data_IF_831506497447
#
_entry.id   IF_831506497447
#
_cell.length_a   1.000
_cell.length_b   1.000
_cell.length_c   1.000
_cell.angle_alpha   90.00
_cell.angle_beta   90.00
_cell.angle_gamma   90.00
#
_symmetry.space_group_name_H-M   'P 1'
#
loop_
_entity.id
_entity.type
_entity.pdbx_description
1 polymer ?
#
# COMPACT_ATOMS: atom_id res chain seq x y z
N UNK A 1 1.42 46.67 3.21
CA UNK A 1 1.95 45.85 2.91
C UNK A 1 0.68 44.58 3.54
N UNK A 2 -0.44 44.76 3.10
CA UNK A 2 -1.46 43.74 3.67
C UNK A 2 -1.02 42.16 3.22
N UNK A 3 -0.62 41.31 4.97
CA UNK A 3 -0.43 40.11 4.83
C UNK A 3 -1.96 39.46 4.58
N UNK A 4 -3.37 39.86 4.74
CA UNK A 4 -4.29 39.19 4.46
C UNK A 4 -4.90 38.43 3.36
N UNK A 5 -4.03 38.63 2.44
CA UNK A 5 -4.80 38.25 0.77
C UNK A 5 -3.71 37.46 0.96
N UNK A 6 -2.77 36.66 1.48
CA UNK A 6 -1.41 35.54 1.04
C UNK A 6 -2.32 34.42 1.12
N UNK A 7 -2.76 34.25 2.34
CA UNK A 7 -2.96 33.31 4.03
C UNK A 7 -3.89 32.18 3.18
N UNK A 8 -5.00 32.58 2.73
CA UNK A 8 -5.93 31.20 2.12
C UNK A 8 -4.88 30.70 0.68
N UNK A 9 -4.21 31.34 0.27
CA UNK A 9 -3.67 30.64 -1.33
C UNK A 9 -2.94 29.71 -0.23
N UNK A 10 -2.02 30.24 0.52
CA UNK A 10 -0.67 29.57 1.27
C UNK A 10 -1.49 28.60 1.96
N UNK A 11 -2.64 28.45 2.02
CA UNK A 11 -3.72 26.76 2.99
C UNK A 11 -3.90 25.96 1.80
N UNK A 12 -4.59 26.36 0.80
CA UNK A 12 -4.80 25.71 -0.09
C UNK A 12 -3.42 24.92 -0.95
N UNK A 13 -2.60 25.00 -1.00
CA UNK A 13 -1.30 24.97 -1.05
C UNK A 13 -1.36 23.42 -0.17
N UNK A 14 -0.99 23.57 0.72
CA UNK A 14 -0.73 22.96 1.99
C UNK A 14 -1.44 21.68 1.93
N UNK A 15 -2.88 22.15 1.76
CA UNK A 15 -3.39 21.11 1.88
C UNK A 15 -3.62 20.12 0.78
N UNK A 16 -3.37 20.64 -0.53
CA UNK A 16 -3.00 19.94 -1.34
C UNK A 16 -1.72 19.13 -1.46
N UNK A 17 -0.25 19.58 -0.79
CA UNK A 17 0.53 18.72 -0.83
C UNK A 17 0.62 18.09 0.57
N UNK A 18 -0.35 18.46 1.25
CA UNK A 18 -0.76 16.94 2.60
C UNK A 18 -1.37 16.08 1.91
N UNK A 19 -2.48 16.46 0.82
CA UNK A 19 -3.55 15.02 0.27
C UNK A 19 -2.28 14.02 -0.61
N UNK A 20 -1.66 15.17 -1.38
CA UNK A 20 -0.83 14.50 -2.05
C UNK A 20 0.17 13.53 -1.26
N UNK A 21 0.91 13.91 0.22
CA UNK A 21 1.57 13.17 0.91
C UNK A 21 0.72 11.92 1.45
N UNK A 22 -0.26 11.91 1.99
CA UNK A 22 -1.21 10.75 2.56
C UNK A 22 -1.16 9.95 1.25
N UNK A 23 -1.65 10.18 0.16
CA UNK A 23 -1.55 9.67 -1.02
C UNK A 23 -0.50 8.57 -1.31
N UNK A 24 0.65 9.00 -1.46
CA UNK A 24 1.67 9.07 -1.51
C UNK A 24 2.40 7.56 -0.26
N UNK A 25 2.20 8.33 0.69
CA UNK A 25 2.17 7.45 1.95
C UNK A 25 1.53 5.98 1.86
N UNK A 26 0.50 6.09 1.58
CA UNK A 26 -1.30 4.94 1.06
C UNK A 26 -0.70 3.97 0.24
N UNK A 27 -0.17 4.41 -0.37
CA UNK A 27 0.26 3.54 -1.96
C UNK A 27 1.75 3.13 -1.37
N UNK A 28 2.81 3.83 -1.16
CA UNK A 28 3.96 3.07 -0.41
C UNK A 28 3.35 1.72 0.85
N UNK A 29 2.70 2.03 1.58
CA UNK A 29 1.87 0.95 2.55
C UNK A 29 1.70 -0.10 1.68
N UNK A 30 0.54 0.01 1.03
CA UNK A 30 0.02 -1.05 -0.28
C UNK A 30 0.77 -1.78 -0.80
N UNK A 31 2.67 -1.15 -1.31
CA UNK A 31 3.33 -2.07 -1.92
C UNK A 31 3.91 -2.53 -1.05
N UNK A 32 3.74 -1.94 -0.09
CA UNK A 32 4.55 -2.78 1.43
C UNK A 32 3.63 -3.77 1.87
N UNK A 33 2.74 -4.66 1.24
CA UNK A 33 1.30 -5.10 2.33
C UNK A 33 1.16 -4.65 3.52
N UNK A 34 1.71 -3.16 3.69
CA UNK A 34 0.84 -3.31 4.86
C UNK A 34 -0.28 -2.38 5.30
N UNK A 35 -1.66 -2.86 4.21
CA UNK A 35 -2.70 -2.46 4.16
C UNK A 35 -3.38 -2.00 5.18
N UNK A 36 -3.34 -2.31 6.70
CA UNK A 36 -4.05 -1.20 7.83
C UNK A 36 -3.64 0.21 7.73
N UNK A 37 -2.23 0.20 7.31
CA UNK A 37 -1.37 1.88 7.05
C UNK A 37 -1.90 2.28 5.98
N UNK A 38 -1.81 1.50 4.81
CA UNK A 38 -2.73 2.35 3.92
C UNK A 38 -3.86 2.96 4.21
N UNK A 39 -5.01 2.50 4.36
CA UNK A 39 -5.99 2.43 5.09
C UNK A 39 -6.17 3.65 5.48
N UNK A 40 -5.14 3.83 6.64
CA UNK A 40 -5.32 5.19 7.77
C UNK A 40 -4.89 6.16 7.14
N UNK A 41 -3.68 5.83 6.28
CA UNK A 41 -3.22 7.16 5.21
C UNK A 41 -4.55 7.87 4.43
N UNK A 42 -4.99 6.80 3.66
CA UNK A 42 -5.92 7.29 2.77
C UNK A 42 -7.58 7.95 3.26
N UNK A 43 -7.93 7.44 4.40
CA UNK A 43 -8.61 8.33 5.67
C UNK A 43 -8.00 9.41 6.17
N UNK A 44 -6.86 9.69 6.12
CA UNK A 44 -6.19 11.04 6.17
C UNK A 44 -6.58 11.93 5.23
N UNK A 45 -5.77 11.46 4.09
CA UNK A 45 -6.18 11.91 3.15
C UNK A 45 -7.81 12.34 2.21
N UNK A 46 -8.98 11.27 2.55
CA UNK A 46 -9.95 11.94 2.60
C UNK A 46 -10.39 13.22 3.50
N UNK A 47 -10.14 13.14 4.26
CA UNK A 47 -10.67 13.90 5.78
C UNK A 47 -10.18 15.29 4.93
N UNK A 48 -8.92 15.55 4.39
CA UNK A 48 -8.52 16.58 4.26
C UNK A 48 -9.28 16.92 2.90
N UNK A 49 -9.31 16.15 2.05
CA UNK A 49 -10.42 16.43 0.85
C UNK A 49 -11.64 16.47 0.90
N UNK A 50 -12.66 16.23 1.96
CA UNK A 50 -13.45 16.05 2.32
C UNK A 50 -13.67 18.13 3.07
N UNK A 51 -12.79 18.25 3.82
CA UNK A 51 -12.57 19.90 4.05
C UNK A 51 -12.37 20.69 3.01
N UNK A 52 -12.00 20.17 2.10
CA UNK A 52 -11.84 21.32 0.94
C UNK A 52 -13.22 21.09 -0.40
N UNK A 53 -13.45 22.34 -0.39
CA UNK A 53 -14.69 22.25 -1.20
C UNK A 53 -14.74 22.17 -2.97
N UNK A 54 -13.28 22.45 -3.04
CA UNK A 54 -13.01 22.09 -4.45
C UNK A 54 -12.61 20.77 -5.22
N UNK A 55 -12.90 19.71 -4.27
CA UNK A 55 -12.53 18.18 -4.45
C UNK A 55 -13.59 18.00 -5.65
N UNK A 56 -13.09 17.70 -6.71
CA UNK A 56 -14.54 16.87 -7.37
C UNK A 56 -14.83 15.35 -6.71
N UNK A 57 -16.68 15.05 -7.06
CA UNK A 57 -17.25 13.84 -6.31
C UNK A 57 -16.36 12.63 -6.87
N UNK A 58 -15.69 13.14 -8.21
CA UNK A 58 -15.07 11.69 -8.69
C UNK A 58 -13.90 11.34 -7.80
N UNK A 59 -13.00 12.59 -7.00
CA UNK A 59 -11.76 12.30 -6.79
C UNK A 59 -12.52 11.79 -5.07
N UNK A 60 -13.47 12.12 -4.61
CA UNK A 60 -13.80 11.50 -3.15
C UNK A 60 -14.08 9.94 -3.64
N UNK A 61 -14.68 10.33 -4.20
CA UNK A 61 -15.14 8.64 -4.68
C UNK A 61 -13.86 7.53 -4.95
N UNK A 62 -13.18 7.93 -5.55
CA UNK A 62 -11.16 7.39 -6.42
C UNK A 62 -11.06 6.98 -4.73
N UNK A 63 -11.08 8.14 -3.92
CA UNK A 63 -10.25 7.65 -2.72
C UNK A 63 -11.43 6.65 -1.46
N UNK A 64 -12.31 6.86 -1.44
CA UNK A 64 -13.30 5.90 -1.13
C UNK A 64 -13.13 4.44 -1.80
N UNK A 65 -12.80 4.21 -2.77
CA UNK A 65 -12.61 2.93 -3.70
C UNK A 65 -11.08 2.54 -3.24
N UNK A 66 -10.09 3.65 -3.06
CA UNK A 66 -8.83 3.07 -2.80
C UNK A 66 -8.88 2.32 -1.33
N UNK A 67 -9.65 3.00 -0.45
CA UNK A 67 -9.78 2.26 0.63
C UNK A 67 -10.47 0.95 0.53
N UNK A 68 -11.83 0.77 0.23
CA UNK A 68 -12.01 -0.39 0.08
C UNK A 68 -11.10 -1.46 -0.76
N UNK A 69 -10.48 -1.05 -1.67
CA UNK A 69 -9.25 -2.36 -2.08
C UNK A 69 -8.27 -2.66 -0.99
N UNK A 70 -8.18 -1.65 -0.43
CA UNK A 70 -6.87 -2.09 1.25
C UNK A 70 -7.36 -3.17 1.63
N UNK A 71 -9.02 -2.63 2.31
CA UNK A 71 -9.50 -3.38 2.76
C UNK A 71 -10.08 -4.81 2.21
N UNK A 72 -10.27 -4.88 1.07
CA UNK A 72 -10.12 -6.18 1.24
C UNK A 72 -8.89 -7.19 0.72
N UNK A 73 -7.80 -6.72 1.14
CA UNK A 73 -6.31 -7.41 1.23
C UNK A 73 -6.43 -7.94 2.71
N UNK A 74 -6.97 -7.17 3.73
CA UNK A 74 -7.42 -6.96 5.18
C UNK A 74 -7.17 -8.86 5.41
N UNK A 75 -7.08 -10.06 6.12
CA UNK A 75 -7.49 -10.52 6.94
C UNK A 75 -8.74 -10.54 7.73
N UNK A 76 -9.87 -11.17 7.74
CA UNK A 76 -10.94 -10.48 8.13
C UNK A 76 -11.32 -11.24 9.40
N UNK A 77 -10.21 -11.63 10.25
CA UNK A 77 -10.34 -12.62 11.33
C UNK A 77 -11.26 -12.52 12.36
N UNK A 78 -11.55 -11.06 12.50
CA UNK A 78 -12.76 -10.56 13.37
C UNK A 78 -13.87 -10.07 12.92
N UNK A 79 -14.38 -10.06 11.89
CA UNK A 79 -15.34 -9.87 10.90
C UNK A 79 -15.51 -8.29 10.62
N UNK A 80 -16.01 -7.96 9.77
CA UNK A 80 -15.96 -6.35 9.49
C UNK A 80 -15.31 -5.78 9.03
N UNK A 81 -14.05 -6.07 8.43
CA UNK A 81 -13.39 -5.35 7.36
C UNK A 81 -14.16 -5.69 5.85
N UNK A 82 -14.82 -6.82 5.36
CA UNK A 82 -15.42 -6.71 4.00
C UNK A 82 -16.97 -5.55 4.13
N UNK A 83 -17.78 -5.28 5.92
CA UNK A 83 -18.44 -4.62 5.54
C UNK A 83 -18.27 -3.17 5.53
N UNK A 84 -17.03 -2.83 6.07
CA UNK A 84 -16.32 -1.41 5.85
C UNK A 84 -16.04 -1.46 4.73
N UNK A 85 -15.42 -2.17 3.54
CA UNK A 85 -14.83 -1.96 2.21
C UNK A 85 -16.57 -1.80 1.63
N UNK A 86 -17.81 -2.50 1.82
CA UNK A 86 -18.68 -2.35 0.77
C UNK A 86 -19.34 -1.00 1.63
N UNK A 87 -19.18 -0.82 2.77
CA UNK A 87 -19.64 0.98 3.10
C UNK A 87 -18.81 2.38 2.14
N UNK A 88 -17.36 1.77 2.26
CA UNK A 88 -16.78 2.81 1.08
C UNK A 88 -17.15 3.01 -0.44
N UNK A 89 -17.73 1.49 -1.42
CA UNK A 89 -17.78 1.28 -2.48
C UNK A 89 -19.69 2.36 -2.03
N UNK A 90 -20.63 1.82 -1.57
CA UNK A 90 -21.77 2.43 -1.50
C UNK A 90 -21.87 4.14 -1.53
N UNK A 91 -20.64 4.68 -0.31
CA UNK A 91 -20.30 5.99 -0.04
C UNK A 91 -19.86 6.11 -1.46
N UNK A 92 -18.71 6.10 -2.14
CA UNK A 92 -18.24 6.07 -3.50
C UNK A 92 -19.69 6.19 -4.49
N UNK A 93 -20.74 5.06 -4.74
CA UNK A 93 -21.61 5.39 -5.43
C UNK A 93 -22.37 6.66 -5.17
N UNK A 94 -22.84 6.82 -4.28
CA UNK A 94 -23.56 8.14 -3.93
C UNK A 94 -23.07 9.52 -4.05
N UNK A 95 -21.89 9.66 -3.84
CA UNK A 95 -21.13 11.08 -4.84
C UNK A 95 -21.31 10.96 -5.33
N UNK A 96 -20.98 9.85 -6.74
CA UNK A 96 -21.21 9.90 -8.16
C UNK A 96 -22.68 9.74 -8.66
N UNK A 97 -23.56 9.11 -8.06
CA UNK A 97 -24.96 9.79 -8.34
C UNK A 97 -25.28 11.20 -8.20
N UNK A 98 -24.94 11.77 -7.08
CA UNK A 98 -24.64 13.17 -6.66
C UNK A 98 -24.56 14.10 -8.01
N UNK A 99 -22.96 13.53 -8.74
CA UNK A 99 -22.41 14.15 -9.64
C UNK A 99 -22.98 13.96 -11.03
N UNK A 100 -24.23 13.13 -11.04
CA UNK A 100 -24.89 12.51 -12.22
C UNK A 100 -26.39 13.04 -12.44
N UNK A 101 -26.69 13.49 -11.20
CA UNK A 101 -27.77 14.05 -10.99
C UNK A 101 -27.19 15.88 -11.47
N UNK A 102 -26.30 16.28 -10.81
CA UNK A 102 -25.77 17.94 -11.09
C UNK A 102 -25.51 17.62 -13.03
N UNK A 103 -25.38 17.04 -13.20
CA UNK A 103 -24.50 17.16 -14.49
C UNK A 103 -26.19 17.70 -15.37
N UNK A 104 -26.93 15.98 -15.25
CA UNK A 104 -27.97 16.08 -15.74
C UNK A 104 -28.95 17.47 -15.37
N UNK A 105 -29.34 17.86 -14.41
CA UNK A 105 -29.44 19.12 -14.23
C UNK A 105 -29.39 20.16 -15.22
N UNK A 106 -27.76 20.16 -14.98
CA UNK A 106 -27.29 21.63 -16.20
C UNK A 106 -27.50 20.75 -17.93
N UNK A 107 -27.32 19.84 -17.93
CA UNK A 107 -27.72 19.78 -19.29
C UNK A 107 -29.14 20.03 -19.79
N UNK A 108 -30.06 20.00 -18.73
CA UNK A 108 -31.21 20.37 -18.82
C UNK A 108 -31.69 21.64 -18.60
N UNK A 109 -30.94 22.55 -18.10
CA UNK A 109 -31.04 24.38 -17.88
C UNK A 109 -30.80 24.71 -19.20
N UNK A 110 -30.10 24.35 -20.28
CA UNK A 110 -29.37 25.02 -21.18
C UNK A 110 -28.68 26.01 -21.21
N UNK A 111 -27.91 25.82 -19.89
CA UNK A 111 -26.92 26.40 -19.33
C UNK A 111 -25.44 26.57 -20.37
N UNK A 112 -25.54 25.63 -21.85
CA UNK A 112 -24.51 25.87 -22.36
C UNK A 112 -24.39 27.56 -22.96
N UNK A 113 -23.92 27.91 -22.10
CA UNK A 113 -23.91 29.91 -22.57
C UNK A 113 -23.48 29.55 -24.25
N UNK A 114 -24.51 30.68 -24.44
CA UNK A 114 -24.25 31.60 -26.01
C UNK A 114 -22.50 32.11 -25.54
N UNK A 115 -21.94 31.57 -26.54
CA UNK A 115 -20.68 32.14 -26.88
C UNK A 115 -19.85 31.31 -28.39
N UNK A 116 -20.47 31.96 -29.12
CA UNK A 116 -19.92 32.08 -30.37
C UNK A 116 -18.39 31.96 -30.44
N UNK A 117 -17.95 31.08 -31.60
CA UNK A 117 -16.40 31.16 -32.40
C UNK A 117 -15.24 30.95 -31.58
N UNK A 118 -14.70 29.90 -31.53
CA UNK A 118 -13.20 29.36 -31.48
C UNK A 118 -13.34 27.83 -31.90
N UNK A 119 -12.91 28.03 -33.06
CA UNK A 119 -11.91 26.97 -33.58
C UNK A 119 -10.96 26.56 -32.98
N UNK A 120 -10.62 25.54 -31.42
CA UNK A 120 -9.72 25.01 -31.31
C UNK A 120 -9.49 23.86 -30.14
N UNK A 121 -9.47 22.37 -30.77
CA UNK A 121 -8.89 21.72 -29.35
C UNK A 121 -10.07 20.15 -29.61
N UNK A 122 -9.64 19.41 -30.32
CA UNK A 122 -10.00 18.48 -30.42
C UNK A 122 -9.89 17.28 -28.90
N UNK A 123 -10.31 17.63 -27.67
CA UNK A 123 -10.66 16.56 -26.61
C UNK A 123 -11.62 17.07 -26.02
N UNK A 124 -12.80 18.23 -26.33
CA UNK A 124 -13.88 17.93 -25.76
C UNK A 124 -14.92 17.07 -25.43
N UNK A 125 -15.11 16.41 -24.61
CA UNK A 125 -16.18 15.73 -23.92
C UNK A 125 -17.23 16.69 -24.03
N UNK A 126 -18.25 16.53 -24.29
CA UNK A 126 -19.76 17.15 -24.19
C UNK A 126 -20.25 16.36 -22.94
N UNK A 127 -21.37 17.28 -22.50
CA UNK A 127 -22.11 17.21 -21.41
C UNK A 127 -22.21 15.89 -21.34
N UNK A 128 -22.89 15.57 -22.17
CA UNK A 128 -23.48 13.82 -22.77
C UNK A 128 -22.48 12.84 -22.46
N UNK A 129 -21.55 13.41 -22.88
CA UNK A 129 -20.26 12.67 -22.45
C UNK A 129 -19.89 12.05 -21.59
N UNK A 130 -19.72 13.32 -20.22
CA UNK A 130 -19.42 13.50 -19.16
C UNK A 130 -20.61 12.46 -18.43
N UNK A 131 -21.76 12.78 -19.18
CA UNK A 131 -23.45 11.63 -18.30
C UNK A 131 -22.74 10.28 -18.05
N UNK A 132 -22.64 10.17 -19.51
CA UNK A 132 -22.02 8.65 -19.52
C UNK A 132 -20.98 8.26 -19.05
N UNK A 133 -19.56 8.66 -19.15
CA UNK A 133 -18.56 8.48 -18.45
C UNK A 133 -19.03 7.81 -16.67
N UNK A 134 -19.75 9.02 -16.32
CA UNK A 134 -20.10 9.30 -14.77
C UNK A 134 -21.15 7.92 -14.74
N UNK A 135 -21.86 7.40 -16.05
CA UNK A 135 -22.80 6.75 -15.48
C UNK A 135 -22.16 5.08 -15.44
N UNK A 136 -21.27 4.99 -16.63
CA UNK A 136 -20.31 3.69 -16.61
C UNK A 136 -19.15 3.66 -15.26
N UNK A 137 -19.21 4.52 -14.75
CA UNK A 137 -18.44 4.32 -13.36
C UNK A 137 -18.97 4.21 -12.12
N UNK A 138 -20.28 4.51 -12.57
CA UNK A 138 -21.12 4.10 -11.33
C UNK A 138 -21.75 2.66 -11.44
N UNK A 139 -21.86 2.10 -12.49
CA UNK A 139 -21.90 0.73 -12.75
C UNK A 139 -20.89 -0.34 -12.49
N UNK A 140 -19.74 0.00 -12.66
CA UNK A 140 -18.64 -0.71 -12.22
C UNK A 140 -18.23 -0.55 -10.32
N UNK A 141 -18.85 0.85 -9.89
CA UNK A 141 -18.52 0.40 -8.76
C UNK A 141 -19.82 -0.08 -7.85
N UNK A 142 -20.91 -0.34 -8.84
CA UNK A 142 -21.94 -1.55 -8.27
C UNK A 142 -21.74 -2.93 -8.54
N UNK A 143 -20.85 -2.85 -9.77
CA UNK A 143 -20.28 -4.43 -9.79
C UNK A 143 -19.32 -4.45 -8.54
N UNK A 144 -18.58 -3.81 -7.95
CA UNK A 144 -17.56 -4.27 -7.18
C UNK A 144 -18.22 -4.60 -6.18
N UNK A 145 -19.18 -3.69 -5.59
CA UNK A 145 -20.01 -3.75 -4.41
C UNK A 145 -20.56 -5.36 -4.38
N UNK A 146 -21.31 -5.35 -5.65
CA UNK A 146 -22.51 -6.77 -5.33
C UNK A 146 -21.41 -7.90 -5.40
N UNK A 147 -19.68 -7.77 -6.17
CA UNK A 147 -18.67 -8.77 -6.28
C UNK A 147 -18.27 -8.82 -4.50
N UNK A 148 -18.03 -8.17 -3.86
CA UNK A 148 -17.78 -7.94 -2.58
C UNK A 148 -18.68 -8.47 -1.55
N UNK A 149 -20.23 -8.52 -1.75
CA UNK A 149 -21.31 -8.93 -1.05
C UNK A 149 -21.44 -10.83 -1.59
N UNK A 150 -20.31 -10.87 -2.52
CA UNK A 150 -20.52 -12.49 -2.60
C UNK A 150 -19.29 -13.42 -2.81
N UNK A 151 -18.06 -12.55 -2.17
CA UNK A 151 -17.14 -12.77 -1.38
C UNK A 151 -17.22 -13.94 -0.66
N UNK A 152 -17.11 -15.51 -0.13
CA UNK A 152 -17.57 -16.20 0.73
C UNK A 152 -16.66 -16.11 2.06
N UNK A 153 -17.40 -15.70 2.98
CA UNK A 153 -16.56 -14.84 4.27
C UNK A 153 -15.92 -16.60 4.56
N UNK A 154 -14.45 -16.54 4.57
CA UNK A 154 -14.11 -17.57 5.56
C UNK A 154 -14.93 -18.52 6.41
N UNK A 155 -15.32 -19.56 6.53
CA UNK A 155 -15.88 -20.19 7.77
C UNK A 155 -15.17 -19.87 8.54
N UNK A 156 -15.50 -19.36 9.50
CA UNK A 156 -14.72 -19.83 10.97
C UNK A 156 -13.96 -20.66 11.07
N UNK A 157 -12.69 -21.52 11.23
CA UNK A 157 -11.78 -22.17 11.10
C UNK A 157 -12.18 -23.30 12.15
N UNK A 158 -12.97 -24.47 11.74
CA UNK A 158 -13.50 -25.41 12.73
C UNK A 158 -12.42 -25.94 13.63
N UNK A 159 -13.29 -26.24 14.99
CA UNK A 159 -12.37 -26.45 16.82
C UNK A 159 -11.67 -27.87 15.77
N UNK A 160 -11.13 -28.17 14.81
CA UNK A 160 -10.88 -29.56 14.30
C UNK A 160 -9.31 -28.87 13.39
N UNK A 161 -9.76 -28.05 12.43
CA UNK A 161 -8.70 -27.40 11.84
C UNK A 161 -7.51 -26.43 12.69
N UNK A 162 -8.50 -25.53 14.07
CA UNK A 162 -7.64 -25.18 14.56
C UNK A 162 -6.67 -25.81 15.40
N UNK A 163 -7.35 -27.40 15.81
CA UNK A 163 -6.66 -28.05 16.80
C UNK A 163 -5.14 -28.95 15.42
N UNK A 164 -5.64 -29.10 14.35
CA UNK A 164 -4.92 -29.50 13.96
C UNK A 164 -3.72 -28.24 13.54
N UNK A 165 -3.72 -27.10 13.49
CA UNK A 165 -2.93 -25.82 13.84
C UNK A 165 -1.82 -25.86 14.42
N UNK A 166 -2.75 -26.01 15.92
CA UNK A 166 -2.23 -26.49 17.01
C UNK A 166 -0.93 -27.31 17.19
N UNK A 167 -1.19 -28.45 16.67
CA UNK A 167 -0.32 -29.74 16.86
C UNK A 167 0.58 -29.64 15.77
N UNK A 168 0.68 -28.89 14.39
CA UNK A 168 1.65 -28.78 13.58
C UNK A 168 2.73 -27.49 14.18
N UNK A 169 1.86 -26.56 14.22
CA UNK A 169 2.85 -25.17 15.42
C UNK A 169 3.50 -26.38 16.60
N UNK A 170 3.08 -26.91 17.38
CA UNK A 170 3.62 -27.85 18.65
C UNK A 170 4.64 -28.62 18.09
N UNK A 171 4.71 -28.97 16.55
CA UNK A 171 6.05 -30.07 15.72
C UNK A 171 6.99 -29.26 15.97
N UNK A 172 6.27 -27.87 14.70
CA UNK A 172 7.43 -27.03 14.58
C UNK A 172 8.25 -25.83 15.24
N UNK A 173 7.61 -25.83 16.43
CA UNK A 173 8.04 -25.08 17.57
C UNK A 173 8.67 -26.14 18.72
N UNK A 174 9.00 -27.11 18.39
CA UNK A 174 9.81 -28.27 18.96
C UNK A 174 11.21 -27.99 18.99
N UNK A 175 11.98 -26.67 19.58
CA UNK A 175 13.13 -26.93 19.83
C UNK A 175 13.81 -28.45 20.38
N UNK A 176 14.80 -28.47 19.79
CA UNK A 176 15.50 -29.78 19.70
C UNK A 176 15.85 -30.23 21.36
N UNK A 177 15.14 -30.93 22.17
CA UNK A 177 15.51 -31.27 23.45
C UNK A 177 16.83 -31.48 23.60
N UNK A 178 17.48 -30.92 24.32
CA UNK A 178 18.81 -31.08 24.71
C UNK A 178 18.90 -31.90 25.71
N UNK A 179 18.45 -32.75 25.76
CA UNK A 179 18.77 -34.10 26.66
C UNK A 179 18.81 -35.40 26.15
N UNK A 180 20.25 -36.07 25.40
CA UNK A 180 20.83 -37.03 26.14
C UNK A 180 20.26 -38.48 25.06
N UNK A 181 21.45 -38.35 24.00
CA UNK A 181 21.57 -39.60 23.64
C UNK A 181 21.05 -39.79 21.98
N UNK A 182 20.68 -39.39 21.07
CA UNK A 182 20.31 -39.61 19.62
C UNK A 182 21.22 -39.71 18.82
N UNK A 183 21.65 -41.05 18.34
CA UNK A 183 23.47 -40.67 17.53
C UNK A 183 22.57 -40.28 16.46
N UNK A 184 23.90 -39.31 16.00
CA UNK A 184 23.75 -38.70 14.71
C UNK A 184 24.37 -39.72 13.96
N UNK A 185 23.08 -40.09 13.01
CA UNK A 185 23.45 -41.58 12.61
C UNK A 185 24.53 -41.14 11.03
N UNK A 186 25.71 -41.03 11.08
CA UNK A 186 26.87 -40.93 10.47
C UNK A 186 26.67 -41.84 9.59
N UNK A 187 26.35 -41.78 8.59
CA UNK A 187 26.32 -42.50 7.26
C UNK A 187 27.54 -42.50 6.36
N UNK A 188 29.23 -41.42 7.01
CA UNK A 188 29.92 -41.44 6.32
C UNK A 188 30.73 -42.94 6.09
N UNK A 189 30.69 -43.63 7.49
CA UNK A 189 30.93 -45.32 7.39
C UNK A 189 30.44 -45.91 6.77
N UNK A 190 29.48 -45.98 5.98
CA UNK A 190 28.57 -46.65 4.89
C UNK A 190 28.74 -46.60 3.50
N UNK A 191 30.33 -45.64 3.24
CA UNK A 191 31.04 -46.34 2.07
C UNK A 191 31.77 -46.71 2.44
N UNK A 192 32.10 -48.13 1.92
CA UNK A 192 33.04 -49.05 2.25
C UNK A 192 33.93 -48.17 0.88
N UNK A 193 34.92 -47.69 1.13
CA UNK A 193 36.40 -47.35 0.39
C UNK A 193 36.85 -48.91 -0.17
N UNK A 194 36.85 -49.04 -1.49
CA UNK A 194 37.50 -50.41 -2.11
C UNK A 194 38.59 -49.72 -2.16
N UNK A 195 39.75 -50.96 -1.05
CA UNK A 195 40.96 -50.65 -1.50
C UNK A 195 41.82 -50.29 -3.33
N UNK A 196 42.53 -49.37 -3.45
CA UNK A 196 42.71 -49.00 -4.62
C UNK A 196 44.14 -49.64 -4.58
N UNK A 197 44.95 -50.76 -5.46
CA UNK A 197 45.96 -51.07 -5.64
C UNK A 197 47.30 -49.95 -5.85
N UNK A 198 48.53 -49.78 -4.85
CA UNK A 198 49.44 -49.22 -5.27
C UNK A 198 50.30 -49.75 -6.25
N UNK A 199 50.85 -49.31 -7.68
CA UNK A 199 51.86 -49.35 -8.43
C UNK A 199 52.26 -48.05 -9.15
N UNK A 200 53.49 -47.97 -8.89
CA UNK A 200 53.77 -46.78 -9.63
C UNK A 200 54.26 -46.50 -10.51
N UNK A 201 54.28 -44.85 -11.24
CA UNK A 201 56.08 -44.29 -12.15
C UNK A 201 55.37 -43.74 -13.62
N UNK A 202 56.14 -42.60 -13.01
CA UNK A 202 56.87 -41.49 -13.90
C UNK A 202 56.10 -39.90 -14.76
N UNK A 203 56.69 -39.28 -14.60
CA UNK A 203 56.51 -37.97 -14.84
C UNK A 203 56.25 -37.76 -16.47
N UNK A 204 56.62 -36.36 -17.01
CA UNK A 204 55.50 -35.32 -17.56
C UNK A 204 55.35 -34.68 -18.80
N UNK A 205 54.00 -34.13 -18.65
CA UNK A 205 54.23 -32.04 -19.61
C UNK A 205 52.63 -32.32 -19.89
N UNK A 206 52.71 -30.76 -20.07
CA UNK A 206 51.78 -29.74 -20.84
C UNK A 206 50.65 -29.67 -21.73
N UNK A 207 49.59 -28.70 -20.77
CA UNK A 207 49.01 -27.93 -21.59
C UNK A 207 48.54 -27.07 -20.60
N UNK A 208 49.01 -25.49 -20.30
CA UNK A 208 48.16 -24.39 -21.46
C UNK A 208 47.33 -24.21 -20.44
N UNK A 209 46.95 -22.85 -20.23
CA UNK A 209 46.07 -21.62 -20.83
C UNK A 209 44.92 -21.46 -19.77
N UNK A 210 44.98 -20.55 -18.71
CA UNK A 210 44.18 -19.56 -19.19
C UNK A 210 44.46 -18.50 -17.75
N UNK A 211 45.17 -16.85 -18.12
CA UNK A 211 44.89 -15.97 -17.74
C UNK A 211 43.67 -15.63 -16.18
N UNK A 212 44.54 -15.40 -15.35
CA UNK A 212 44.94 -14.24 -14.67
C UNK A 212 43.59 -12.86 -14.72
N UNK A 213 43.02 -12.50 -14.06
CA UNK A 213 42.52 -10.98 -13.90
C UNK A 213 42.68 -10.14 -12.41
N UNK A 214 43.06 -9.85 -12.03
CA UNK A 214 43.35 -9.01 -10.95
C UNK A 214 42.50 -8.03 -10.81
N UNK A 215 41.54 -7.87 -9.98
CA UNK A 215 40.93 -6.16 -9.63
C UNK A 215 40.25 -6.23 -8.00
N UNK A 216 41.46 -6.62 -7.21
CA UNK A 216 41.05 -5.88 -5.85
C UNK A 216 41.41 -4.70 -6.06
N UNK A 217 40.09 -3.80 -5.65
CA UNK A 217 39.67 -2.55 -5.15
C UNK A 217 38.95 -2.52 -3.97
N UNK A 218 39.44 -2.79 -2.62
CA UNK A 218 38.75 -1.53 -1.33
C UNK A 218 39.66 -0.20 -1.69
N UNK A 219 39.33 0.97 -0.66
CA UNK A 219 38.62 0.52 0.17
C UNK A 219 37.20 0.75 0.70
N UNK A 220 36.57 0.20 1.81
CA UNK A 220 35.60 0.53 2.79
C UNK A 220 35.92 1.67 3.58
N UNK A 221 35.57 2.78 3.71
CA UNK A 221 35.74 3.97 4.97
C UNK A 221 34.74 4.31 5.35
N UNK A 222 33.50 3.30 6.23
CA UNK A 222 32.84 4.16 7.05
C UNK A 222 32.94 4.94 8.34
N UNK A 223 32.99 6.50 7.78
CA UNK A 223 33.02 6.92 8.92
C UNK A 223 31.18 7.04 9.59
N UNK A 224 31.21 7.03 10.84
CA UNK A 224 30.16 7.37 11.81
C UNK A 224 30.17 8.17 12.73
N UNK A 225 29.99 9.62 12.52
CA UNK A 225 28.94 10.39 13.43
C UNK A 225 28.51 11.76 13.15
N UNK A 226 27.56 12.48 12.86
CA UNK A 226 26.89 13.75 14.05
C UNK A 226 26.34 13.41 14.87
N UNK A 227 26.57 13.96 16.24
CA UNK A 227 25.99 14.28 17.46
C UNK A 227 24.74 15.01 16.99
N UNK A 228 23.87 14.88 17.17
CA UNK A 228 22.82 15.47 17.33
C UNK A 228 22.42 16.25 18.79
N UNK A 229 23.08 16.99 18.95
CA UNK A 229 22.32 17.85 19.96
C UNK A 229 20.87 17.95 20.34
N UNK A 230 20.76 17.93 21.75
CA UNK A 230 19.17 18.04 22.14
C UNK A 230 18.82 19.80 22.68
N UNK A 231 17.94 19.99 22.29
CA UNK A 231 17.44 21.05 23.05
C UNK A 231 16.63 21.07 24.24
N UNK A 232 17.08 21.26 25.14
CA UNK A 232 16.66 20.69 26.39
C UNK A 232 15.14 21.67 26.51
N UNK A 233 14.14 20.83 27.25
CA UNK A 233 12.79 21.36 27.56
C UNK A 233 13.19 23.04 28.80
N UNK A 234 12.95 23.95 28.79
CA UNK A 234 12.79 24.60 29.34
C UNK A 234 11.07 25.20 29.78
N UNK A 235 10.14 24.35 30.74
CA UNK A 235 9.20 24.67 31.35
C UNK A 235 9.22 26.49 32.22
N UNK A 236 8.87 27.24 32.17
CA UNK A 236 7.95 28.03 32.86
C UNK A 236 6.70 28.32 32.94
N UNK A 237 6.11 27.94 34.20
CA UNK A 237 5.10 28.25 34.96
C UNK A 237 5.25 29.88 35.44
N UNK A 238 3.62 29.93 35.58
CA UNK A 238 3.05 30.64 36.65
C UNK A 238 3.03 32.62 36.09
N UNK A 239 2.13 33.18 35.81
CA UNK A 239 0.94 33.81 36.76
C UNK A 239 2.18 34.96 36.99
N UNK A 240 0.82 36.12 36.84
CA UNK A 240 0.24 36.81 37.75
C UNK A 240 -0.56 37.94 36.96
N UNK A 241 -1.92 38.21 37.58
CA UNK A 241 -2.27 39.39 37.00
C UNK A 241 -2.72 40.00 38.83
N UNK A 242 -3.48 40.96 39.29
CA UNK A 242 -3.95 42.41 38.40
C UNK A 242 -3.20 43.61 38.10
#
# INVERSE_FOLDING_TARGET
MDASKDQPQSLDKLQNKLIEVYDLIAQVHQEGEEFELAVESYKSSLEVKKLRGDVSAGGLAETHLMIALALELIPDEKGGRLEQAIGHVEEAIELMKGELDRLRAKESSGASAAGEDTKKAANGATASSEVEETQSLIRELEAKRDELKTVPQALPMSEKDKALEAYLAAINSTKPIANGKAAVNDLTNLVKKRPRPVDAKAAPKTSESSSSVLLSTTPDDRDPHPSVETPAKKLKTSSDNP
#
